data_IF_522680121971
#
_entry.id   IF_522680121971
#
_cell.length_a   1.000
_cell.length_b   1.000
_cell.length_c   1.000
_cell.angle_alpha   90.00
_cell.angle_beta   90.00
_cell.angle_gamma   90.00
#
_symmetry.space_group_name_H-M   'P 1'
#
loop_
_entity.id
_entity.type
_entity.pdbx_description
1 polymer ?
#
# COMPACT_ATOMS: atom_id res chain seq x y z
N UNK A 1 2.03 -13.71 37.90
CA UNK A 1 1.50 -14.96 36.86
C UNK A 1 0.69 -13.54 36.07
N UNK A 2 0.96 -13.75 34.27
CA UNK A 2 -0.14 -12.63 33.89
C UNK A 2 -1.65 -12.88 33.75
N UNK A 3 -2.32 -11.38 33.77
CA UNK A 3 -3.91 -11.89 34.08
C UNK A 3 -4.26 -12.47 32.91
N UNK A 4 -5.69 -12.95 33.20
CA UNK A 4 -6.17 -13.82 32.02
C UNK A 4 -6.01 -12.80 30.77
N UNK A 5 -6.60 -11.50 30.87
CA UNK A 5 -6.55 -10.39 29.84
C UNK A 5 -6.02 -10.14 29.24
N UNK A 6 -4.38 -10.43 30.05
CA UNK A 6 -2.72 -10.11 28.92
C UNK A 6 -2.42 -11.38 28.33
N UNK A 7 -3.30 -12.46 28.22
CA UNK A 7 -2.63 -13.43 27.85
C UNK A 7 -3.94 -13.37 26.05
N UNK A 8 -5.13 -12.94 26.64
CA UNK A 8 -5.66 -12.74 25.08
C UNK A 8 -5.52 -12.01 24.60
N UNK A 9 -4.92 -10.48 25.08
CA UNK A 9 -4.62 -9.70 23.86
C UNK A 9 -3.72 -9.61 23.37
N UNK A 10 -2.41 -11.06 23.79
CA UNK A 10 -1.22 -11.32 23.24
C UNK A 10 -1.44 -12.34 22.32
N UNK A 11 -2.37 -13.09 22.56
CA UNK A 11 -2.71 -13.98 21.80
C UNK A 11 -3.66 -13.25 20.47
N UNK A 12 -4.44 -12.34 20.40
CA UNK A 12 -4.99 -11.61 19.46
C UNK A 12 -3.56 -10.75 18.22
N UNK A 13 -2.45 -10.53 19.16
CA UNK A 13 -1.40 -9.49 18.47
C UNK A 13 -0.88 -10.65 17.87
N UNK A 14 -0.44 -11.99 18.55
CA UNK A 14 0.34 -13.28 17.51
C UNK A 14 -0.41 -13.54 16.45
N UNK A 15 -1.83 -13.36 16.05
CA UNK A 15 -2.62 -13.99 15.38
C UNK A 15 -2.63 -12.50 14.06
N UNK A 16 -2.68 -11.53 14.58
CA UNK A 16 -2.79 -9.95 13.77
C UNK A 16 -1.86 -9.77 12.81
N UNK A 17 -0.22 -9.98 13.51
CA UNK A 17 0.78 -9.90 12.97
C UNK A 17 1.20 -10.16 11.72
N UNK A 18 0.86 -12.00 11.79
CA UNK A 18 1.31 -12.50 10.41
C UNK A 18 0.35 -12.55 9.25
N UNK A 19 -0.88 -12.31 9.76
CA UNK A 19 -2.27 -12.18 9.10
C UNK A 19 -2.06 -10.47 7.85
N UNK A 20 -1.42 -9.23 8.56
CA UNK A 20 -0.88 -8.05 8.10
C UNK A 20 -0.48 -8.33 7.54
N UNK A 21 0.69 -9.16 7.62
CA UNK A 21 2.53 -9.36 7.04
C UNK A 21 1.85 -9.99 5.82
N UNK A 22 0.50 -10.95 5.80
CA UNK A 22 0.56 -11.64 4.09
C UNK A 22 -0.66 -10.67 3.82
N UNK A 23 -1.12 -9.35 3.96
CA UNK A 23 -1.95 -8.75 3.09
C UNK A 23 -0.67 -7.52 2.72
N UNK A 24 0.58 -7.34 3.24
CA UNK A 24 1.22 -6.46 2.36
C UNK A 24 2.15 -7.86 1.49
N UNK A 25 2.21 -8.77 1.60
CA UNK A 25 2.60 -9.87 0.69
C UNK A 25 1.83 -9.71 -0.49
N UNK A 26 0.91 -9.90 -0.63
CA UNK A 26 -0.41 -9.67 -0.88
C UNK A 26 -0.37 -8.75 -2.51
N UNK A 27 -0.16 -6.91 -1.61
CA UNK A 27 -0.20 -6.18 -1.98
C UNK A 27 1.41 -5.80 -2.92
N UNK A 28 2.11 -6.46 -2.53
CA UNK A 28 3.63 -6.28 -3.50
C UNK A 28 3.81 -6.80 -4.18
N UNK A 29 2.99 -8.38 -4.02
CA UNK A 29 3.90 -9.62 -4.85
C UNK A 29 3.30 -9.34 -6.56
N UNK A 30 2.49 -8.73 -6.76
CA UNK A 30 1.36 -8.15 -7.98
C UNK A 30 2.82 -8.09 -9.36
N UNK A 31 3.22 -6.87 -8.65
CA UNK A 31 4.34 -6.51 -9.39
C UNK A 31 5.80 -7.51 -9.75
N UNK A 32 6.36 -8.21 -8.83
CA UNK A 32 7.43 -8.88 -9.19
C UNK A 32 7.15 -9.96 -10.44
N UNK A 33 5.77 -10.69 -10.40
CA UNK A 33 4.90 -11.58 -10.89
C UNK A 33 4.53 -11.08 -12.46
N UNK A 34 4.62 -9.70 -12.18
CA UNK A 34 3.59 -8.83 -14.06
C UNK A 34 4.18 -9.78 -14.92
N UNK A 35 5.77 -9.56 -15.22
CA UNK A 35 6.35 -10.62 -15.89
C UNK A 35 6.33 -11.09 -16.35
N UNK A 36 6.10 -12.34 -15.85
CA UNK A 36 5.76 -13.88 -15.76
C UNK A 36 3.77 -14.35 -16.26
N UNK A 37 3.29 -13.40 -15.66
CA UNK A 37 2.15 -13.41 -15.99
C UNK A 37 1.82 -12.45 -16.88
N UNK A 38 2.09 -11.41 -17.60
CA UNK A 38 2.42 -10.78 -19.17
C UNK A 38 2.54 -12.15 -19.94
N UNK A 39 3.85 -12.06 -19.36
CA UNK A 39 4.13 -13.20 -20.95
C UNK A 39 2.92 -14.49 -21.36
N UNK A 40 2.98 -14.96 -20.00
CA UNK A 40 1.58 -16.57 -20.34
C UNK A 40 0.58 -15.88 -21.26
N UNK A 41 0.37 -14.87 -20.62
CA UNK A 41 -1.04 -14.37 -21.37
C UNK A 41 -1.12 -13.36 -22.78
N UNK A 42 0.44 -12.99 -23.24
CA UNK A 42 0.44 -12.27 -24.20
C UNK A 42 0.04 -10.54 -24.02
N UNK A 43 0.03 -10.03 -22.66
CA UNK A 43 -0.61 -8.66 -22.30
C UNK A 43 0.41 -7.76 -22.67
N UNK A 44 -0.08 -6.22 -23.11
CA UNK A 44 0.79 -5.31 -22.99
C UNK A 44 0.86 -4.70 -22.26
N UNK A 45 1.47 -3.71 -21.77
CA UNK A 45 1.38 -2.60 -20.59
C UNK A 45 0.24 -2.05 -20.45
N UNK A 46 -0.48 -1.51 -21.14
CA UNK A 46 -1.92 -1.19 -20.90
C UNK A 46 -2.59 -2.23 -20.06
N UNK A 47 -2.57 -3.08 -20.85
CA UNK A 47 -3.48 -4.69 -19.94
C UNK A 47 -2.60 -4.79 -19.02
N UNK A 48 -1.61 -4.76 -18.68
CA UNK A 48 -0.67 -5.23 -17.26
C UNK A 48 -1.10 -4.16 -16.09
N UNK A 49 -1.49 -2.56 -17.11
CA UNK A 49 -1.87 -1.44 -16.26
C UNK A 49 -3.23 -1.66 -15.66
N UNK A 50 -3.92 -2.07 -16.62
CA UNK A 50 -5.31 -2.35 -16.24
C UNK A 50 -5.40 -3.41 -15.11
N UNK A 51 -4.91 -4.43 -14.74
CA UNK A 51 -5.30 -5.40 -13.91
C UNK A 51 -4.09 -4.55 -12.89
N UNK A 52 -3.11 -3.92 -12.22
CA UNK A 52 -2.94 -3.21 -11.30
C UNK A 52 -4.32 -2.25 -10.88
N UNK A 53 -4.64 -1.70 -12.02
CA UNK A 53 -5.94 -0.82 -11.10
C UNK A 53 -7.22 -1.62 -11.06
N UNK A 54 -7.89 -2.80 -11.61
CA UNK A 54 -8.36 -3.17 -11.36
C UNK A 54 -8.37 -4.04 -9.42
N UNK A 55 -6.96 -4.63 -9.42
CA UNK A 55 -6.30 -4.55 -8.06
C UNK A 55 -6.60 -4.00 -6.97
N UNK A 56 -6.02 -2.72 -7.09
CA UNK A 56 -5.93 -1.21 -6.30
C UNK A 56 -7.54 -0.75 -6.00
N UNK A 57 -8.17 -0.85 -6.89
CA UNK A 57 -9.45 -0.54 -7.15
C UNK A 57 -10.23 -1.25 -6.37
N UNK A 58 -10.18 -2.39 -6.34
CA UNK A 58 -10.67 -3.47 -5.77
C UNK A 58 -9.99 -3.54 -4.18
N UNK A 59 -8.98 -3.04 -3.82
CA UNK A 59 -8.39 -2.72 -2.22
C UNK A 59 -8.88 -1.49 -1.11
N UNK A 60 -9.72 -0.59 -2.96
CA UNK A 60 -10.42 0.44 -2.10
C UNK A 60 -11.89 0.30 -1.64
N UNK A 61 -12.16 -0.53 -2.11
CA UNK A 61 -13.62 -1.16 -2.43
C UNK A 61 -13.84 -1.83 -1.02
N UNK A 62 -12.30 -3.02 -0.79
CA UNK A 62 -12.40 -3.66 0.03
C UNK A 62 -12.83 -2.82 1.88
N UNK A 63 -12.60 -1.61 1.63
CA UNK A 63 -12.81 -1.03 2.65
C UNK A 63 -14.53 -0.77 2.98
N UNK A 64 -15.38 -1.06 2.35
CA UNK A 64 -15.77 -0.47 2.74
C UNK A 64 -17.24 -1.35 2.89
N UNK A 65 -16.59 -2.39 3.10
CA UNK A 65 -17.32 -3.83 3.34
C UNK A 65 -16.98 -4.42 4.57
N UNK A 66 -16.39 -3.31 5.65
CA UNK A 66 -16.03 -3.71 6.81
C UNK A 66 -17.16 -2.34 7.85
N UNK A 67 -17.87 -3.12 8.24
CA UNK A 67 -19.30 -2.08 8.86
C UNK A 67 -19.53 -2.22 10.32
N UNK A 68 -19.45 -3.84 10.57
CA UNK A 68 -19.39 -4.22 11.84
C UNK A 68 -18.72 -5.54 11.94
N UNK A 69 -18.94 -6.35 13.18
CA UNK A 69 -18.13 -7.49 13.03
C UNK A 69 -17.20 -8.02 12.37
N UNK A 70 -15.77 -7.13 12.85
CA UNK A 70 -14.34 -6.43 12.41
C UNK A 70 -13.98 -8.26 12.25
N UNK A 71 -13.91 -8.95 13.33
CA UNK A 71 -13.41 -10.04 13.43
C UNK A 71 -13.90 -11.07 12.49
N UNK A 72 -14.86 -11.75 12.01
CA UNK A 72 -15.78 -11.88 11.56
C UNK A 72 -15.87 -11.42 9.57
N UNK A 73 -15.56 -10.29 9.10
CA UNK A 73 -14.99 -9.84 8.23
C UNK A 73 -13.59 -10.17 7.54
N UNK A 74 -12.92 -9.96 8.71
CA UNK A 74 -11.62 -10.29 8.71
C UNK A 74 -11.07 -11.66 7.73
N UNK A 75 -12.08 -13.02 8.63
CA UNK A 75 -11.63 -14.09 8.30
C UNK A 75 -12.68 -14.59 7.68
N UNK A 76 -13.76 -13.92 6.54
CA UNK A 76 -14.15 -14.05 5.74
C UNK A 76 -13.71 -13.21 4.26
N UNK A 77 -13.01 -12.31 4.49
CA UNK A 77 -12.01 -11.74 3.77
C UNK A 77 -10.76 -12.58 3.17
N UNK A 78 -10.33 -13.40 4.31
CA UNK A 78 -9.24 -14.62 3.75
C UNK A 78 -9.78 -16.02 3.22
N UNK A 79 -11.07 -16.42 3.37
CA UNK A 79 -11.39 -17.18 3.04
C UNK A 79 -11.79 -17.01 1.85
N UNK A 80 -12.61 -15.80 1.18
CA UNK A 80 -12.58 -15.48 -0.13
C UNK A 80 -11.62 -14.99 -0.71
N UNK A 81 -10.51 -14.45 0.02
CA UNK A 81 -9.08 -14.38 -0.72
C UNK A 81 -8.48 -15.86 -1.11
N UNK A 82 -8.72 -16.67 -1.05
CA UNK A 82 -8.56 -18.17 -1.18
C UNK A 82 -9.16 -18.58 -2.15
N UNK A 83 -10.07 -18.38 -2.43
CA UNK A 83 -11.35 -18.34 -3.92
C UNK A 83 -10.63 -17.25 -5.14
N UNK A 84 -10.43 -16.60 -4.54
CA UNK A 84 -9.84 -15.03 -5.85
C UNK A 84 -8.59 -15.60 -6.39
N UNK A 85 -7.65 -15.45 -5.31
CA UNK A 85 -5.90 -15.76 -5.46
C UNK A 85 -6.10 -17.15 -6.77
N UNK A 86 -6.64 -18.43 -6.12
CA UNK A 86 -7.09 -19.63 -7.59
C UNK A 86 -7.54 -18.58 -8.70
N UNK A 87 -8.42 -18.15 -8.53
CA UNK A 87 -9.45 -17.66 -9.88
C UNK A 87 -8.14 -16.60 -10.65
N UNK A 88 -7.23 -16.33 -10.04
CA UNK A 88 -6.09 -15.56 -10.69
C UNK A 88 -5.23 -16.25 -10.75
N UNK A 89 -4.85 -17.69 -10.75
CA UNK A 89 -3.92 -18.46 -11.40
C UNK A 89 -4.43 -19.11 -12.41
N UNK A 90 -5.54 -19.43 -12.87
CA UNK A 90 -6.11 -19.74 -13.71
C UNK A 90 -7.51 -19.26 -14.77
N UNK A 91 -7.59 -18.01 -14.62
CA UNK A 91 -8.33 -17.10 -15.20
C UNK A 91 -8.09 -16.86 -16.77
N UNK A 92 -8.35 -17.53 -17.83
CA UNK A 92 -8.12 -16.48 -18.72
C UNK A 92 -8.06 -15.10 -19.29
N UNK A 93 -7.54 -14.15 -19.79
CA UNK A 93 -7.03 -12.78 -20.12
C UNK A 93 -8.87 -12.21 -19.90
N UNK A 94 -9.77 -12.68 -20.47
CA UNK A 94 -10.99 -11.99 -21.08
C UNK A 94 -11.55 -11.25 -19.14
N UNK A 95 -10.96 -12.93 -17.95
CA UNK A 95 -11.61 -12.55 -16.62
C UNK A 95 -10.97 -12.15 -16.30
N UNK A 96 -9.19 -11.94 -15.97
CA UNK A 96 -7.97 -11.76 -15.05
C UNK A 96 -9.08 -10.42 -14.49
N UNK A 97 -8.79 -9.38 -15.52
CA UNK A 97 -9.32 -7.73 -14.67
C UNK A 97 -10.00 -8.14 -13.85
N UNK A 98 -11.35 -8.94 -13.59
CA UNK A 98 -12.21 -9.28 -13.04
C UNK A 98 -11.80 -9.95 -11.17
N UNK A 99 -11.01 -11.08 -11.92
CA UNK A 99 -10.29 -11.58 -10.42
C UNK A 99 -9.64 -10.90 -10.01
N UNK A 100 -8.34 -9.81 -10.50
CA UNK A 100 -7.42 -8.86 -10.20
C UNK A 100 -8.53 -8.05 -9.02
N UNK A 101 -9.67 -7.85 -9.26
CA UNK A 101 -10.65 -6.62 -8.78
C UNK A 101 -11.03 -7.09 -7.10
N UNK A 102 -11.60 -8.70 -8.07
CA UNK A 102 -11.93 -9.48 -6.65
C UNK A 102 -11.43 -9.83 -5.23
N UNK A 103 -9.72 -10.13 -5.83
CA UNK A 103 -9.09 -10.35 -5.24
C UNK A 103 -8.23 -9.29 -4.13
N UNK A 104 -8.35 -8.03 -5.05
CA UNK A 104 -8.37 -6.91 -4.65
C UNK A 104 -9.04 -6.15 -3.04
N UNK A 105 -10.55 -6.86 -3.29
CA UNK A 105 -11.39 -6.34 -2.34
C UNK A 105 -11.21 -7.52 -1.70
N UNK A 106 -11.08 -8.25 -1.51
CA UNK A 106 -10.57 -9.63 -0.43
C UNK A 106 -9.50 -9.31 -0.05
N UNK A 107 -8.77 -8.46 -0.49
CA UNK A 107 -7.27 -7.81 0.46
C UNK A 107 -7.94 -6.53 1.05
N UNK A 108 -8.39 -5.83 0.64
CA UNK A 108 -9.01 -4.31 1.24
C UNK A 108 -9.86 -4.66 2.34
N UNK A 109 -10.38 -6.03 2.44
CA UNK A 109 -11.17 -6.09 3.80
C UNK A 109 -10.54 -6.36 5.06
N UNK A 110 -9.40 -7.40 4.83
CA UNK A 110 -8.78 -7.64 6.43
C UNK A 110 -7.58 -6.54 6.21
N UNK A 111 -7.15 -5.67 5.48
CA UNK A 111 -6.38 -4.90 5.71
C UNK A 111 -7.33 -3.44 6.69
N UNK A 112 -8.49 -3.38 5.81
CA UNK A 112 -9.13 -1.94 6.72
C UNK A 112 -9.78 -2.89 7.95
N UNK A 113 -10.05 -3.80 7.92
CA UNK A 113 -11.33 -4.86 9.34
C UNK A 113 -9.58 -4.87 10.69
N UNK A 114 -8.47 -5.09 10.31
CA UNK A 114 -7.54 -4.89 10.92
C UNK A 114 -7.12 -3.50 12.06
N UNK A 115 -7.25 -2.69 11.15
CA UNK A 115 -7.14 -1.11 11.54
C UNK A 115 -8.44 -1.14 12.44
N UNK A 116 -9.34 -1.30 12.05
CA UNK A 116 -10.57 -0.78 13.02
C UNK A 116 -11.10 -1.53 14.46
N UNK A 117 -10.60 -3.06 13.97
CA UNK A 117 -10.35 -3.98 15.25
C UNK A 117 -9.63 -3.50 16.26
N UNK A 118 -8.32 -3.03 16.10
CA UNK A 118 -7.43 -2.37 17.05
C UNK A 118 -7.92 -1.32 17.42
N UNK A 119 -8.68 -0.77 16.44
CA UNK A 119 -9.11 1.18 16.77
C UNK A 119 -10.03 0.73 17.69
N UNK A 120 -10.77 -0.49 17.67
CA UNK A 120 -11.73 -0.83 19.05
C UNK A 120 -11.35 -1.38 20.16
N UNK A 121 -10.58 -2.65 19.83
CA UNK A 121 -10.19 -3.77 21.31
C UNK A 121 -9.22 -2.81 21.69
N UNK A 122 -8.16 -2.11 21.04
CA UNK A 122 -6.73 -1.35 21.91
C UNK A 122 -6.78 -0.04 21.78
N UNK A 123 -8.03 0.46 21.96
CA UNK A 123 -8.22 2.13 22.24
C UNK A 123 -7.17 2.38 22.94
N UNK A 124 -6.70 2.34 24.00
CA UNK A 124 -5.62 2.79 24.68
C UNK A 124 -4.22 3.09 24.30
N UNK A 125 -3.89 1.85 23.37
CA UNK A 125 -2.44 1.87 22.87
C UNK A 125 -2.73 1.66 21.29
N UNK A 126 -3.73 1.57 20.55
CA UNK A 126 -4.42 1.87 19.10
C UNK A 126 -3.22 2.30 18.22
N UNK A 127 -2.74 3.56 18.68
CA UNK A 127 -1.74 4.21 18.13
C UNK A 127 -0.41 3.38 17.69
N UNK A 128 0.37 3.32 19.02
CA UNK A 128 1.39 2.49 18.75
C UNK A 128 1.65 0.94 18.45
N UNK A 129 0.33 0.67 18.71
CA UNK A 129 -0.41 -1.00 17.61
C UNK A 129 -0.26 -1.31 16.47
N UNK A 130 -1.07 0.03 15.94
CA UNK A 130 -1.35 0.18 14.57
C UNK A 130 0.35 0.38 13.98
N UNK A 131 1.03 1.08 14.40
CA UNK A 131 2.77 1.74 13.56
C UNK A 131 3.17 0.39 13.55
N UNK A 132 3.40 -0.38 14.90
CA UNK A 132 3.91 -1.55 14.70
C UNK A 132 3.38 -2.81 13.57
N UNK A 133 1.94 -2.75 13.70
CA UNK A 133 1.13 -3.85 12.68
C UNK A 133 1.78 -3.02 11.40
N UNK A 134 1.52 -1.77 11.00
CA UNK A 134 2.18 -1.33 9.28
C UNK A 134 3.72 -1.30 9.09
N UNK A 135 4.37 -1.44 10.23
CA UNK A 135 6.07 -2.05 9.97
C UNK A 135 5.53 -3.52 10.01
N UNK A 136 4.90 -4.21 10.32
CA UNK A 136 4.68 -5.89 10.18
C UNK A 136 4.22 -6.21 8.61
N UNK A 137 3.71 -5.12 7.99
CA UNK A 137 3.30 -4.88 6.50
C UNK A 137 4.09 -4.49 5.81
N UNK A 138 5.02 -3.53 5.62
CA UNK A 138 6.03 -3.56 5.09
C UNK A 138 7.12 -4.65 5.32
N UNK A 139 7.71 -5.47 6.48
CA UNK A 139 7.93 -6.62 6.20
C UNK A 139 7.02 -7.55 5.35
N UNK A 140 6.40 -7.59 5.06
CA UNK A 140 5.47 -8.39 4.22
C UNK A 140 5.85 -8.23 2.89
N UNK A 141 5.99 -6.84 2.80
CA UNK A 141 5.87 -6.19 1.14
C UNK A 141 7.41 -6.45 0.74
N UNK A 142 8.27 -6.69 1.84
CA UNK A 142 9.81 -7.41 1.73
C UNK A 142 10.19 -8.15 1.08
N UNK A 143 9.37 -9.17 1.89
CA UNK A 143 8.91 -10.44 1.59
C UNK A 143 8.48 -10.95 0.06
N UNK A 144 7.57 -10.44 -0.36
CA UNK A 144 6.92 -10.02 -1.67
C UNK A 144 7.99 -10.01 -2.53
N UNK A 145 8.55 -9.64 -2.84
CA UNK A 145 9.42 -9.79 -4.32
C UNK A 145 10.84 -10.80 -4.12
N UNK A 146 10.86 -11.30 -2.87
CA UNK A 146 11.90 -12.29 -2.58
C UNK A 146 11.07 -14.02 -2.77
N UNK A 147 9.68 -13.73 -2.47
CA UNK A 147 8.91 -15.20 -2.68
C UNK A 147 8.62 -15.51 -4.37
N UNK A 148 8.49 -13.99 -4.70
CA UNK A 148 8.07 -14.33 -6.16
C UNK A 148 9.53 -15.00 -6.49
N UNK A 149 10.53 -14.01 -6.40
CA UNK A 149 12.00 -14.61 -6.86
C UNK A 149 12.02 -16.26 -6.69
N UNK A 150 12.07 -16.78 -5.78
CA UNK A 150 12.14 -18.01 -4.91
C UNK A 150 10.99 -18.33 -5.77
N UNK A 151 10.33 -18.65 -6.15
CA UNK A 151 8.66 -19.25 -7.20
C UNK A 151 9.32 -19.27 -8.22
N UNK A 152 9.35 -17.99 -9.17
CA UNK A 152 9.88 -18.37 -10.17
C UNK A 152 11.36 -18.97 -10.93
N UNK A 153 11.65 -19.41 -9.89
CA UNK A 153 12.99 -20.15 -10.09
C UNK A 153 12.60 -21.78 -10.97
N UNK A 154 11.41 -22.10 -10.75
CA UNK A 154 11.36 -23.30 -10.70
C UNK A 154 10.26 -23.74 -11.55
N UNK A 155 8.58 -22.10 -11.17
CA UNK A 155 7.40 -22.36 -11.38
C UNK A 155 6.99 -20.89 -12.30
N UNK A 156 5.86 -20.81 -12.76
CA UNK A 156 4.90 -19.75 -12.99
C UNK A 156 4.88 -18.99 -11.86
N UNK A 157 3.85 -17.31 -12.18
CA UNK A 157 3.08 -17.07 -11.51
C UNK A 157 2.08 -17.53 -10.58
N UNK A 158 1.48 -18.89 -11.45
CA UNK A 158 0.56 -19.53 -10.70
C UNK A 158 0.71 -20.07 -9.94
N UNK A 159 2.01 -20.50 -9.36
CA UNK A 159 2.34 -20.83 -8.55
C UNK A 159 2.62 -19.81 -6.90
N UNK A 160 2.77 -18.94 -7.42
CA UNK A 160 2.58 -17.98 -6.29
C UNK A 160 1.38 -17.51 -5.74
N UNK A 161 0.44 -17.68 -6.85
CA UNK A 161 -0.96 -17.14 -5.86
C UNK A 161 -1.23 -18.98 -5.36
N UNK A 162 -1.51 -19.90 -5.85
CA UNK A 162 -1.79 -20.65 -5.29
C UNK A 162 -0.57 -20.63 -3.50
N UNK A 163 0.42 -20.62 -3.38
CA UNK A 163 1.12 -20.22 -2.33
C UNK A 163 0.22 -19.33 -1.29
N UNK A 164 -0.16 -17.90 -2.26
CA UNK A 164 -1.36 -16.66 -1.54
C UNK A 164 -2.26 -17.70 -0.92
N UNK A 165 -3.08 -18.46 -1.78
CA UNK A 165 -4.43 -19.22 -1.15
C UNK A 165 -3.91 -20.14 -0.16
N UNK A 166 -2.92 -20.99 0.06
CA UNK A 166 -2.87 -21.78 0.84
C UNK A 166 -2.31 -20.52 2.13
N UNK A 167 -1.66 -19.45 1.86
CA UNK A 167 -1.71 -18.73 3.20
C UNK A 167 -2.78 -17.71 3.94
N UNK A 168 -3.31 -17.95 2.97
CA UNK A 168 -4.91 -17.01 3.36
C UNK A 168 -5.55 -18.04 3.56
N UNK A 169 -5.95 -19.20 3.68
CA UNK A 169 -6.82 -20.21 4.02
C UNK A 169 -6.38 -20.53 5.52
N UNK A 170 -4.98 -20.61 5.80
CA UNK A 170 -4.43 -20.76 7.38
C UNK A 170 -4.66 -19.13 7.74
N UNK A 171 -4.30 -17.93 7.41
CA UNK A 171 -4.82 -17.03 8.22
C UNK A 171 -6.52 -16.77 8.82
N UNK A 172 -7.22 -17.03 7.56
CA UNK A 172 -8.52 -17.17 7.33
C UNK A 172 -8.99 -18.33 8.63
N UNK A 173 -8.90 -19.35 8.81
CA UNK A 173 -8.62 -20.24 9.98
C UNK A 173 -8.55 -19.94 11.49
N UNK A 174 -6.92 -19.26 11.25
CA UNK A 174 -6.43 -18.39 12.84
C UNK A 174 -7.61 -17.27 13.41
N UNK A 175 -7.74 -16.67 12.07
CA UNK A 175 -8.88 -15.34 12.86
C UNK A 175 -9.97 -16.05 13.26
N UNK A 176 -10.58 -16.76 12.81
CA UNK A 176 -11.68 -17.54 13.08
C UNK A 176 -11.79 -18.21 14.29
N UNK A 177 -11.00 -19.10 14.64
CA UNK A 177 -10.54 -19.16 16.12
C UNK A 177 -10.10 -18.17 16.97
N UNK A 178 -9.35 -17.60 16.87
CA UNK A 178 -8.45 -16.30 17.82
C UNK A 178 -9.39 -15.24 18.03
N UNK A 179 -9.76 -14.56 16.73
CA UNK A 179 -10.43 -13.13 16.61
C UNK A 179 -11.96 -13.60 17.40
N UNK A 180 -12.45 -12.62 18.65
CA UNK A 180 -13.71 -12.16 19.05
C UNK A 180 -14.35 -10.94 18.79
N UNK A 181 -15.72 -10.49 18.08
CA UNK A 181 -16.33 -9.22 18.12
C UNK A 181 -16.52 -8.83 19.40
N UNK A 182 -16.44 -7.68 19.95
CA UNK A 182 -17.22 -7.19 21.32
C UNK A 182 -17.91 -7.07 21.00
N UNK A 183 -19.49 -7.51 22.08
CA UNK A 183 -20.34 -6.45 21.54
C UNK A 183 -21.36 -5.75 22.11
N UNK A 184 -20.01 -4.37 22.54
CA UNK A 184 -20.24 -2.92 22.66
C UNK A 184 -20.76 -2.70 21.80
N UNK A 185 -21.82 -1.54 21.42
CA UNK A 185 -21.70 -0.69 20.18
C UNK A 185 -20.75 0.51 19.91
N UNK A 186 -19.98 0.69 19.18
CA UNK A 186 -18.74 1.46 19.22
C UNK A 186 -19.55 2.53 18.84
N UNK A 187 -19.51 3.57 19.89
CA UNK A 187 -20.07 4.76 19.47
C UNK A 187 -19.06 6.06 19.24
N UNK A 188 -18.76 6.35 17.66
CA UNK A 188 -17.61 7.19 17.61
C UNK A 188 -17.83 8.49 17.70
N UNK A 189 -17.93 9.36 19.33
CA UNK A 189 -18.16 10.34 19.71
C UNK A 189 -18.94 11.22 18.88
N UNK A 190 -20.13 11.70 19.45
CA UNK A 190 -20.49 13.11 18.96
C UNK A 190 -20.12 14.13 19.19
N UNK A 191 -18.90 14.50 18.37
CA UNK A 191 -18.21 15.66 18.87
C UNK A 191 -17.53 16.47 17.85
N UNK A 192 -18.07 17.54 17.22
CA UNK A 192 -18.09 18.81 16.47
C UNK A 192 -19.23 19.04 15.72
N UNK A 193 -20.03 20.42 15.60
CA UNK A 193 -20.75 20.94 14.71
C UNK A 193 -20.52 21.25 13.70
N UNK A 194 -19.02 21.29 13.26
CA UNK A 194 -18.28 22.23 12.14
C UNK A 194 -17.26 21.73 11.36
N UNK A 195 -17.86 21.48 10.05
CA UNK A 195 -17.45 20.59 9.05
C UNK A 195 -15.57 20.94 8.89
N UNK A 196 -14.96 20.61 8.08
CA UNK A 196 -13.40 20.72 7.93
C UNK A 196 -13.76 21.46 6.48
N UNK A 197 -13.00 22.59 6.31
CA UNK A 197 -12.87 23.42 5.55
C UNK A 197 -12.40 22.55 4.23
N UNK A 198 -13.87 22.81 2.85
CA UNK A 198 -13.31 21.99 1.48
C UNK A 198 -12.09 21.99 1.15
N UNK A 199 -11.59 22.70 0.94
CA UNK A 199 -9.99 23.27 0.77
C UNK A 199 -8.93 22.75 1.14
N UNK A 200 -9.41 22.67 2.75
CA UNK A 200 -7.92 21.75 3.09
C UNK A 200 -8.46 19.70 3.20
N UNK A 201 -9.62 19.60 3.01
CA UNK A 201 -10.03 18.02 2.73
C UNK A 201 -9.94 18.22 1.06
N UNK A 202 -9.10 19.02 0.15
CA UNK A 202 -8.81 18.36 -1.05
C UNK A 202 -7.86 18.95 -1.27
N UNK A 203 -7.16 19.74 -0.26
CA UNK A 203 -5.62 19.78 -0.67
C UNK A 203 -4.34 18.21 0.15
N UNK A 204 -5.03 17.92 0.97
CA UNK A 204 -4.55 16.85 1.42
C UNK A 204 -5.39 15.05 0.78
N UNK A 205 -6.04 15.42 0.47
CA UNK A 205 -6.75 14.42 -0.73
C UNK A 205 -5.87 14.34 -1.56
N UNK A 206 -5.63 15.35 -2.40
CA UNK A 206 -4.80 15.09 -3.65
C UNK A 206 -3.25 14.65 -3.06
N UNK A 207 -2.78 15.57 -2.07
CA UNK A 207 -1.45 14.76 -2.11
C UNK A 207 -1.65 13.25 -1.38
N UNK A 208 -2.47 12.86 -0.82
CA UNK A 208 -2.77 11.30 -0.74
C UNK A 208 -2.76 10.38 -1.94
N UNK A 209 -3.55 10.56 -2.86
CA UNK A 209 -3.86 10.56 -3.89
C UNK A 209 -2.11 10.25 -4.69
N UNK A 210 -2.03 11.73 -4.70
CA UNK A 210 -0.18 11.59 -5.53
C UNK A 210 0.86 10.35 -4.78
N UNK A 211 0.72 10.35 -3.65
CA UNK A 211 1.70 9.92 -2.58
C UNK A 211 1.22 8.34 -2.90
N UNK A 212 0.11 7.48 -2.68
CA UNK A 212 -0.23 6.44 -2.64
C UNK A 212 -0.07 6.07 -4.01
N UNK A 213 -0.46 6.85 -4.84
CA UNK A 213 -0.54 6.42 -6.75
C UNK A 213 0.92 6.14 -7.03
N UNK A 214 2.06 7.16 -6.41
CA UNK A 214 3.59 6.87 -6.69
C UNK A 214 3.88 5.61 -6.21
N UNK A 215 3.81 5.30 -4.72
CA UNK A 215 4.12 4.25 -4.21
C UNK A 215 3.49 2.67 -4.68
N UNK A 216 2.32 2.65 -5.55
CA UNK A 216 1.73 1.57 -5.56
C UNK A 216 2.16 1.52 -7.21
N UNK A 217 2.33 2.91 -8.22
CA UNK A 217 3.08 2.61 -9.33
C UNK A 217 5.01 1.91 -9.55
N UNK A 218 5.20 2.84 -8.42
CA UNK A 218 6.72 1.82 -7.73
C UNK A 218 6.40 0.66 -7.64
N UNK A 219 6.17 0.12 -6.97
CA UNK A 219 5.73 -1.54 -6.69
C UNK A 219 5.09 -2.24 -7.43
N UNK A 220 4.10 -1.67 -8.45
CA UNK A 220 3.93 -2.41 -9.54
C UNK A 220 4.81 -2.58 -10.78
N UNK A 221 5.45 -1.76 -10.95
CA UNK A 221 6.68 -1.56 -12.56
C UNK A 221 7.78 -1.47 -12.69
N UNK A 222 8.38 -2.18 -10.98
CA UNK A 222 9.81 -1.94 -11.19
C UNK A 222 10.61 -3.00 -11.77
N UNK A 223 9.56 -4.44 -11.30
CA UNK A 223 10.23 -5.83 -12.06
C UNK A 223 10.16 -6.16 -13.29
N UNK A 224 8.80 -5.11 -13.86
CA UNK A 224 9.42 -4.93 -15.24
C UNK A 224 10.08 -3.92 -15.78
N UNK A 225 10.62 -3.14 -15.13
CA UNK A 225 11.05 -2.18 -15.65
C UNK A 225 13.28 -2.26 -15.63
N UNK A 226 13.13 -3.25 -14.16
CA UNK A 226 14.06 -3.91 -14.24
C UNK A 226 14.35 -4.97 -15.50
N UNK A 227 13.53 -6.11 -15.66
CA UNK A 227 13.44 -7.17 -16.62
C UNK A 227 14.10 -6.32 -18.49
N UNK A 228 13.54 -4.95 -18.60
CA UNK A 228 13.67 -4.40 -19.51
C UNK A 228 14.77 -3.73 -19.98
N UNK A 229 15.43 -3.71 -18.80
CA UNK A 229 16.71 -2.27 -18.96
C UNK A 229 17.77 -3.43 -18.38
N UNK A 230 17.58 -4.35 -17.38
CA UNK A 230 18.84 -4.39 -16.67
C UNK A 230 19.29 -5.84 -17.37
N UNK A 231 18.68 -6.40 -18.20
CA UNK A 231 18.94 -7.97 -18.57
C UNK A 231 18.44 -9.23 -17.28
N UNK A 232 19.04 -10.38 -16.96
CA UNK A 232 19.19 -11.44 -16.00
C UNK A 232 17.77 -12.00 -15.62
N UNK A 233 16.72 -11.93 -16.27
CA UNK A 233 15.57 -12.51 -16.28
C UNK A 233 14.48 -12.26 -15.36
N UNK A 234 13.91 -13.07 -15.46
CA UNK A 234 12.49 -12.72 -14.22
C UNK A 234 12.78 -12.31 -12.52
N UNK A 235 13.52 -13.49 -12.40
CA UNK A 235 14.18 -13.84 -10.93
C UNK A 235 14.93 -12.53 -10.35
N UNK A 236 15.97 -11.89 -11.14
CA UNK A 236 17.03 -10.95 -11.03
C UNK A 236 15.79 -9.69 -10.79
N UNK A 237 14.97 -9.23 -11.91
CA UNK A 237 14.09 -8.79 -11.59
C UNK A 237 13.21 -8.39 -10.40
N UNK A 238 12.78 -9.46 -10.58
CA UNK A 238 12.06 -9.16 -9.02
C UNK A 238 12.41 -9.17 -7.69
N UNK A 239 14.10 -9.50 -7.32
CA UNK A 239 14.91 -9.35 -6.31
C UNK A 239 15.10 -8.05 -6.59
N UNK A 240 15.44 -7.18 -7.64
CA UNK A 240 15.69 -6.02 -8.20
C UNK A 240 14.60 -4.63 -7.25
N UNK A 241 12.73 -5.16 -6.83
CA UNK A 241 12.14 -4.58 -6.40
C UNK A 241 12.30 -4.57 -4.76
N UNK A 242 13.03 -5.81 -4.60
CA UNK A 242 13.37 -5.77 -2.71
C UNK A 242 14.02 -4.65 -2.41
N UNK A 243 14.94 -4.06 -3.45
CA UNK A 243 15.98 -2.78 -3.00
C UNK A 243 14.84 -1.61 -2.37
N UNK A 244 13.94 -1.55 -3.16
CA UNK A 244 12.81 -0.31 -2.75
C UNK A 244 11.88 -0.74 -1.52
N UNK A 245 12.07 -1.93 -1.33
CA UNK A 245 11.15 -2.68 0.19
C UNK A 245 12.04 -2.44 1.47
N UNK A 246 13.00 -2.91 1.30
CA UNK A 246 14.35 -2.58 2.08
C UNK A 246 14.51 -0.97 2.54
N UNK A 247 14.58 -0.33 1.76
CA UNK A 247 14.59 1.02 1.72
C UNK A 247 13.49 1.75 2.74
N UNK A 248 12.28 1.54 2.20
CA UNK A 248 11.00 1.70 2.37
C UNK A 248 10.97 0.97 4.17
N UNK A 249 11.23 -0.05 4.72
CA UNK A 249 10.93 -0.27 5.91
C UNK A 249 12.14 0.36 6.52
N UNK A 250 13.16 0.32 6.22
CA UNK A 250 14.36 0.55 7.43
C UNK A 250 14.12 2.42 7.42
N UNK A 251 13.16 3.10 6.48
CA UNK A 251 12.77 4.37 6.73
C UNK A 251 12.08 4.67 7.14
N UNK A 252 10.52 3.56 7.55
CA UNK A 252 9.99 3.39 8.43
C UNK A 252 9.98 3.01 9.93
N UNK A 253 10.83 2.29 9.92
CA UNK A 253 11.65 1.86 11.17
C UNK A 253 12.73 3.38 11.89
N UNK A 254 12.75 3.99 11.47
CA UNK A 254 13.66 5.01 11.42
C UNK A 254 12.78 6.50 11.39
N UNK A 255 11.74 6.63 10.99
CA UNK A 255 10.88 7.72 10.44
C UNK A 255 10.53 8.62 12.20
N UNK A 256 10.26 7.56 12.95
CA UNK A 256 9.51 7.68 14.97
C UNK A 256 10.88 8.87 15.17
N UNK A 257 12.11 8.05 14.78
CA UNK A 257 13.39 8.54 16.13
C UNK A 257 13.82 10.03 15.43
N UNK A 258 13.48 10.04 13.73
CA UNK A 258 13.93 11.14 13.47
C UNK A 258 12.93 12.53 13.81
N UNK A 259 11.80 12.45 14.13
CA UNK A 259 10.85 13.12 13.85
C UNK A 259 10.75 13.28 15.16
N UNK A 260 11.67 12.76 16.53
CA UNK A 260 11.51 13.51 17.88
C UNK A 260 12.47 14.75 17.99
N UNK A 261 13.22 14.67 16.29
CA UNK A 261 14.28 15.56 16.72
C UNK A 261 13.71 17.00 15.60
N UNK A 262 13.05 16.65 13.91
CA UNK A 262 12.85 17.08 13.03
C UNK A 262 11.13 17.43 13.08
N UNK A 263 11.17 18.86 12.74
CA UNK A 263 10.11 19.18 12.25
C UNK A 263 9.29 18.61 11.16
N UNK A 264 8.16 17.51 11.26
CA UNK A 264 7.52 16.70 10.70
C UNK A 264 7.19 17.56 9.33
N UNK A 265 7.37 18.64 8.97
CA UNK A 265 7.22 19.61 7.85
C UNK A 265 8.60 19.41 6.79
N UNK A 266 9.58 19.56 7.89
CA UNK A 266 10.95 19.77 7.14
C UNK A 266 11.48 18.39 6.73
N UNK A 267 11.29 17.03 7.52
CA UNK A 267 11.34 15.40 6.83
C UNK A 267 10.03 15.54 5.95
N UNK A 268 8.76 15.91 5.79
CA UNK A 268 8.27 16.30 4.45
C UNK A 268 8.97 16.88 3.34
N UNK A 269 9.02 18.11 3.21
CA UNK A 269 10.18 18.31 2.02
C UNK A 269 10.89 17.74 1.47
N UNK A 270 11.86 17.54 2.51
CA UNK A 270 12.84 16.46 2.76
C UNK A 270 12.93 15.24 1.14
N UNK A 271 11.66 14.39 2.20
CA UNK A 271 11.87 13.19 1.41
C UNK A 271 10.62 13.48 0.10
N UNK A 272 10.37 14.39 -0.48
CA UNK A 272 9.67 14.78 -1.54
C UNK A 272 10.72 15.26 -2.57
N UNK A 273 11.33 15.85 -1.96
CA UNK A 273 12.85 16.27 -3.18
C UNK A 273 14.24 15.23 -3.50
N UNK A 274 14.39 14.08 -2.34
CA UNK A 274 14.78 13.24 -2.10
C UNK A 274 14.00 12.41 -3.12
N UNK A 275 12.59 12.04 -3.04
CA UNK A 275 11.76 11.15 -4.04
C UNK A 275 12.02 11.38 -5.53
N UNK A 276 11.80 12.45 -5.95
CA UNK A 276 11.99 13.47 -6.99
C UNK A 276 13.21 13.28 -7.61
N UNK A 277 14.36 13.48 -6.69
CA UNK A 277 15.97 12.80 -7.39
C UNK A 277 15.82 11.16 -7.67
N UNK A 278 15.78 10.88 -6.72
CA UNK A 278 15.67 9.25 -7.00
C UNK A 278 14.99 8.93 -7.79
N UNK A 279 13.70 9.14 -8.28
CA UNK A 279 13.33 8.97 -9.42
C UNK A 279 13.42 9.55 -10.95
N UNK A 280 14.05 10.58 -11.01
CA UNK A 280 14.89 11.19 -12.33
C UNK A 280 15.99 10.26 -12.26
N UNK A 281 16.63 9.94 -11.37
CA UNK A 281 18.04 9.11 -11.82
C UNK A 281 17.73 7.34 -11.90
N UNK A 282 16.54 6.82 -11.23
CA UNK A 282 15.93 5.99 -12.03
C UNK A 282 15.51 5.78 -13.32
N UNK A 283 14.51 6.73 -13.53
CA UNK A 283 14.28 6.80 -15.04
C UNK A 283 15.18 6.99 -16.00
N UNK A 284 16.37 7.56 -15.42
CA UNK A 284 17.88 8.19 -16.59
C UNK A 284 18.79 6.91 -16.61
N UNK A 285 18.48 6.14 -15.54
CA UNK A 285 19.91 5.60 -15.32
C UNK A 285 19.79 4.15 -16.62
N UNK A 286 21.43 3.76 -17.12
CA UNK A 286 21.26 2.28 -17.68
C UNK A 286 21.97 1.33 -16.73
N UNK A 287 22.58 1.82 -15.68
CA UNK A 287 23.58 0.87 -14.83
C UNK A 287 22.46 0.16 -14.34
N UNK A 288 22.88 -1.14 -13.79
CA UNK A 288 22.40 -2.02 -12.77
C UNK A 288 22.09 -1.52 -11.31
N UNK A 289 23.18 -1.30 -10.67
CA UNK A 289 23.90 -0.84 -9.72
C UNK A 289 23.71 0.78 -9.46
N UNK A 290 23.55 1.46 -10.08
CA UNK A 290 22.57 2.53 -10.08
C UNK A 290 21.26 2.89 -9.73
N UNK A 291 20.20 1.71 -10.85
CA UNK A 291 19.04 1.59 -10.54
C UNK A 291 18.65 1.05 -9.25
N UNK A 292 19.42 0.28 -8.29
CA UNK A 292 18.97 -0.48 -7.69
C UNK A 292 18.94 0.15 -6.39
N UNK A 293 20.14 1.31 -6.22
CA UNK A 293 20.51 2.35 -5.53
C UNK A 293 19.39 3.65 -5.92
N UNK A 294 18.83 3.49 -6.85
CA UNK A 294 17.80 4.56 -6.83
C UNK A 294 16.41 4.04 -6.20
N UNK A 295 16.45 3.05 -6.42
CA UNK A 295 15.46 2.17 -5.74
C UNK A 295 14.99 2.03 -4.23
N UNK A 296 16.16 1.81 -4.35
CA UNK A 296 16.53 1.84 -2.51
C UNK A 296 16.35 3.76 -2.11
N UNK A 297 16.79 4.53 -2.59
CA UNK A 297 16.60 5.63 -2.28
C UNK A 297 15.27 6.31 -2.19
N UNK A 298 14.51 5.58 -3.65
CA UNK A 298 13.47 6.13 -3.50
C UNK A 298 12.48 5.68 -2.26
N UNK A 299 12.49 4.42 -1.91
CA UNK A 299 11.83 3.66 -1.43
C UNK A 299 11.76 4.39 0.34
N UNK A 300 13.60 4.75 0.64
CA UNK A 300 13.80 5.38 1.79
C UNK A 300 12.74 6.83 1.91
N UNK A 301 12.83 7.38 0.87
CA UNK A 301 11.98 9.23 0.58
C UNK A 301 10.62 8.65 0.77
N UNK A 302 9.94 7.67 0.16
CA UNK A 302 8.58 7.83 0.23
C UNK A 302 8.05 7.22 1.70
N UNK A 303 8.68 6.35 2.31
CA UNK A 303 8.04 6.11 3.48
C UNK A 303 7.41 6.55 4.30
N UNK A 304 8.19 8.07 4.91
CA UNK A 304 7.69 8.76 5.91
C UNK A 304 6.48 9.60 5.06
N UNK A 305 6.02 9.83 3.81
CA UNK A 305 4.90 11.02 3.27
C UNK A 305 3.78 10.42 3.84
N UNK A 306 3.37 9.40 3.27
CA UNK A 306 2.12 9.43 3.47
C UNK A 306 1.51 9.24 5.19
N UNK A 307 2.16 8.80 6.18
CA UNK A 307 1.96 9.07 7.59
C UNK A 307 2.06 10.77 7.77
N UNK A 308 2.82 11.00 7.37
CA UNK A 308 3.09 12.39 7.77
C UNK A 308 1.64 13.78 6.91
N UNK A 309 1.59 13.09 5.63
CA UNK A 309 0.21 13.88 5.18
C UNK A 309 -1.32 13.81 6.08
N UNK A 310 -1.19 12.44 6.46
CA UNK A 310 -2.55 12.14 6.74
C UNK A 310 -2.39 12.66 8.52
N UNK A 311 -1.29 12.26 9.02
CA UNK A 311 -1.08 13.03 10.41
C UNK A 311 -1.35 14.87 10.62
N UNK A 312 -0.70 15.42 9.41
CA UNK A 312 -1.13 16.57 8.84
C UNK A 312 -2.48 16.85 8.89
N UNK A 313 -3.07 16.14 8.16
CA UNK A 313 -4.50 16.16 7.83
C UNK A 313 -5.37 16.33 9.26
N UNK A 314 -5.09 14.97 10.14
CA UNK A 314 -5.88 14.83 11.24
C UNK A 314 -5.69 15.83 12.70
N UNK A 315 -4.41 16.37 12.48
CA UNK A 315 -4.02 17.89 13.54
C UNK A 315 -5.12 18.92 12.70
N UNK A 316 -5.74 19.08 11.78
CA UNK A 316 -6.76 20.41 10.91
C UNK A 316 -8.33 19.68 10.82
N UNK A 317 -8.49 18.56 10.41
CA UNK A 317 -9.79 18.53 10.47
C UNK A 317 -10.43 18.42 11.62
N UNK A 318 -11.20 19.05 11.34
CA UNK A 318 -12.13 19.62 12.50
C UNK A 318 -13.90 18.02 12.91
N UNK A 319 -13.96 17.15 11.94
CA UNK A 319 -14.12 15.81 12.08
C UNK A 319 -14.17 14.96 11.58
N UNK A 320 -13.55 14.04 12.17
CA UNK A 320 -12.69 12.56 11.61
C UNK A 320 -13.89 12.01 10.76
N UNK A 321 -15.32 12.18 10.55
CA UNK A 321 -15.80 11.53 9.06
C UNK A 321 -15.56 11.92 8.16
N UNK A 322 -14.43 13.45 8.23
CA UNK A 322 -14.08 13.56 6.72
C UNK A 322 -12.83 12.90 6.18
N UNK A 323 -12.33 12.36 6.79
CA UNK A 323 -10.81 11.61 6.72
C UNK A 323 -11.17 10.59 5.56
N UNK A 324 -12.58 10.21 5.83
CA UNK A 324 -13.19 9.04 4.95
C UNK A 324 -12.82 9.40 3.05
N UNK A 325 -13.11 10.98 2.41
CA UNK A 325 -12.50 11.66 1.16
C UNK A 325 -11.24 11.36 0.65
N UNK A 326 -10.53 11.65 1.91
CA UNK A 326 -8.90 11.42 1.76
C UNK A 326 -8.28 10.71 1.22
N UNK A 327 -8.60 9.41 2.59
CA UNK A 327 -8.28 7.51 2.14
C UNK A 327 -8.87 7.48 1.25
N UNK A 328 -10.57 7.72 0.69
CA UNK A 328 -10.62 6.90 -0.26
C UNK A 328 -10.16 7.42 -1.70
N UNK A 329 -9.90 8.88 -1.84
CA UNK A 329 -9.21 9.72 -2.71
C UNK A 329 -7.85 9.05 -2.92
N UNK A 330 -6.97 8.89 -1.89
CA UNK A 330 -5.64 7.71 -1.87
C UNK A 330 -5.69 6.60 -2.37
N UNK A 331 -6.69 6.43 -2.63
CA UNK A 331 -6.61 4.63 -3.03
C UNK A 331 -7.06 4.67 -4.63
N UNK A 332 -7.89 6.12 -4.73
CA UNK A 332 -7.71 6.16 -6.21
C UNK A 332 -7.02 6.32 -7.06
N UNK A 333 -5.92 7.24 -6.23
CA UNK A 333 -4.25 7.33 -7.02
C UNK A 333 -3.82 6.04 -7.29
N UNK A 334 -4.06 5.51 -5.79
CA UNK A 334 -3.18 4.07 -5.87
C UNK A 334 -3.67 3.15 -7.40
N UNK A 335 -4.71 3.18 -8.09
CA UNK A 335 -5.70 2.96 -9.21
C UNK A 335 -4.86 3.45 -10.33
N UNK A 336 -5.05 4.54 -10.16
CA UNK A 336 -5.54 5.51 -11.89
C UNK A 336 -3.70 5.58 -12.15
N UNK A 337 -2.37 5.89 -11.29
CA UNK A 337 -1.37 5.87 -11.97
C UNK A 337 -0.75 4.72 -12.22
N UNK A 338 -0.37 3.81 -11.61
CA UNK A 338 -0.07 2.30 -12.20
C UNK A 338 -0.48 2.09 -13.47
N UNK A 339 -1.68 2.50 -13.92
CA UNK A 339 -2.54 2.11 -14.95
C UNK A 339 -2.02 3.35 -16.14
N UNK A 340 -2.42 4.74 -15.71
CA UNK A 340 -1.49 5.85 -16.85
C UNK A 340 -0.33 5.33 -17.18
N UNK A 341 0.72 4.31 -16.32
CA UNK A 341 2.43 4.42 -16.73
C UNK A 341 2.24 3.59 -17.48
N UNK A 342 1.44 2.32 -17.47
CA UNK A 342 0.93 1.26 -18.36
C UNK A 342 0.44 1.86 -19.87
N UNK A 343 -0.71 2.85 -19.66
CA UNK A 343 -1.27 3.05 -21.05
C UNK A 343 -0.26 4.03 -21.90
N UNK A 344 0.88 4.73 -20.96
CA UNK A 344 1.75 5.92 -21.57
C UNK A 344 2.91 4.76 -22.30
N UNK A 345 3.53 3.74 -21.45
CA UNK A 345 4.68 2.93 -21.88
C UNK A 345 4.39 2.46 -23.54
N UNK A 346 2.67 1.88 -23.68
CA UNK A 346 2.12 1.37 -24.83
C UNK A 346 2.30 2.26 -26.12
N UNK A 347 1.60 3.61 -25.92
CA UNK A 347 1.28 4.57 -26.54
C UNK A 347 2.66 5.21 -26.61
N UNK A 348 3.87 5.61 -26.38
CA UNK A 348 4.95 5.80 -26.64
C UNK A 348 6.14 5.01 -27.01
N UNK A 349 5.74 3.32 -26.58
CA UNK A 349 6.42 2.45 -26.90
C UNK A 349 7.95 2.35 -25.99
N UNK A 350 7.68 2.74 -24.88
CA UNK A 350 8.45 3.16 -24.10
C UNK A 350 8.12 2.80 -22.63
N UNK A 351 8.68 2.01 -21.91
CA UNK A 351 8.18 2.20 -20.37
C UNK A 351 9.14 2.79 -19.52
N UNK A 352 9.96 3.33 -20.23
CA UNK A 352 10.86 4.44 -19.10
C UNK A 352 9.63 5.83 -19.14
N UNK A 353 9.24 6.18 -20.29
CA UNK A 353 8.15 7.33 -20.44
C UNK A 353 6.75 6.70 -19.12
N UNK A 354 6.39 5.70 -19.36
CA UNK A 354 5.94 5.50 -18.39
C UNK A 354 6.00 5.65 -16.69
N UNK A 355 6.92 5.01 -16.75
CA UNK A 355 7.97 5.43 -15.50
C UNK A 355 7.90 7.00 -15.25
N UNK A 356 8.00 7.80 -16.07
CA UNK A 356 7.94 9.14 -15.61
C UNK A 356 6.83 9.97 -15.30
N UNK A 357 5.81 8.71 -14.79
CA UNK A 357 4.49 9.58 -14.27
C UNK A 357 4.66 9.33 -12.69
N UNK A 358 5.83 9.18 -12.13
CA UNK A 358 6.43 8.95 -10.54
C UNK A 358 7.22 10.69 -10.23
N UNK A 359 8.03 10.91 -11.11
CA UNK A 359 8.39 11.90 -10.71
C UNK A 359 7.20 13.31 -11.57
N UNK A 360 6.76 12.86 -12.31
CA UNK A 360 5.95 13.90 -12.86
C UNK A 360 4.65 14.34 -11.54
N UNK A 361 4.17 13.43 -10.94
CA UNK A 361 3.53 13.29 -9.88
C UNK A 361 3.92 14.23 -8.45
N UNK A 362 5.50 13.77 -8.43
CA UNK A 362 6.18 14.19 -7.17
C UNK A 362 6.22 15.50 -7.80
N UNK A 363 6.30 16.17 -9.00
CA UNK A 363 6.80 17.53 -8.83
C UNK A 363 5.43 18.36 -8.76
N UNK A 364 4.27 17.71 -8.95
CA UNK A 364 2.66 18.10 -8.76
C UNK A 364 2.86 17.90 -7.00
N UNK A 365 3.16 17.00 -6.10
CA UNK A 365 3.15 17.12 -4.91
C UNK A 365 4.43 18.11 -4.58
N UNK A 366 5.54 18.78 -4.88
CA UNK A 366 6.35 19.81 -4.46
C UNK A 366 5.41 21.11 -4.40
N UNK A 367 4.64 21.24 -5.52
CA UNK A 367 3.34 22.45 -6.03
C UNK A 367 2.75 22.22 -4.45
N UNK A 368 1.83 21.01 -4.44
CA UNK A 368 1.27 21.28 -3.20
C UNK A 368 1.54 21.34 -1.75
N UNK A 369 3.31 21.22 -1.85
CA UNK A 369 4.02 21.63 0.00
C UNK A 369 3.43 22.84 0.53
N UNK A 370 3.68 23.92 -0.15
CA UNK A 370 3.53 25.02 0.47
C UNK A 370 2.01 25.51 0.98
N UNK A 371 0.86 24.67 0.11
CA UNK A 371 -0.87 24.55 0.58
C UNK A 371 -0.87 23.75 2.03
N UNK A 372 0.13 23.01 2.00
CA UNK A 372 -0.06 21.90 3.17
C UNK A 372 0.34 22.51 4.40
N UNK A 373 1.24 23.65 4.11
CA UNK A 373 1.91 24.37 5.09
C UNK A 373 0.88 25.54 5.16
N UNK A 374 0.13 26.16 4.66
CA UNK A 374 -0.19 28.02 4.57
C UNK A 374 -1.68 27.69 5.10
N UNK A 375 -2.03 26.59 5.26
CA UNK A 375 -3.08 26.04 5.88
C UNK A 375 -3.31 26.04 7.40
N UNK A 376 -2.37 25.96 7.93
CA UNK A 376 -1.75 26.07 9.43
C UNK A 376 -2.34 27.91 9.87
N UNK A 377 -1.64 28.47 8.99
CA UNK A 377 -2.11 29.95 9.26
C UNK A 377 -3.55 30.14 9.29
N UNK A 378 -4.23 29.02 8.57
CA UNK A 378 -6.00 29.94 8.20
C UNK A 378 -6.65 28.80 9.59
N UNK A 379 -6.13 28.00 9.27
CA UNK A 379 -6.49 27.84 10.88
C UNK A 379 -6.54 28.54 12.59
N UNK A 380 -5.21 28.99 12.58
CA UNK A 380 -4.83 29.81 13.42
C UNK A 380 -5.83 31.13 13.18
N UNK A 381 -6.15 31.91 12.45
CA UNK A 381 -6.91 33.04 12.45
C UNK A 381 -8.78 33.00 12.55
N UNK A 382 -9.00 31.71 12.94
CA UNK A 382 -9.97 31.57 12.87
C UNK A 382 -10.71 31.04 15.07
N UNK A 383 -9.61 31.49 15.75
CA UNK A 383 -9.67 31.91 17.06
C UNK A 383 -9.74 32.86 17.29
#
# INVERSE_FOLDING_TARGET
>A
MPSPQGNSKFRTLAVLHPIFALTGVLQAVGGPLMPSLAAAHHLNDGQSGLLFFCYFAGTSMGAFFCRTNYARAIAIGFFAMVVCSLAVAWAPWPLLPGAFLLLGITDGVPMSGVSLYIGRTFAASCAPTLTMLNFTWSAGALLAPLLAARVLLHYDYRAAYILVAILALIAGIACALVLRDSEEPWNPGAGARSKTPLSIVMIFALAAFLQVGIENTSAAWFSTFALRTAGGGMVRAAVSTSFYWIGFLASRGLASLILLRVRSLVVLRVAVVAALIASILLAATGSTPLRELAMLALGVALAPIYPLVIAGFFARARHTSDSRWVLATAGFGGSILPWIAGWLSVHTQSLRVGMCTIPAALLVMLLVLPLLSGTAVLAGRAE
#
